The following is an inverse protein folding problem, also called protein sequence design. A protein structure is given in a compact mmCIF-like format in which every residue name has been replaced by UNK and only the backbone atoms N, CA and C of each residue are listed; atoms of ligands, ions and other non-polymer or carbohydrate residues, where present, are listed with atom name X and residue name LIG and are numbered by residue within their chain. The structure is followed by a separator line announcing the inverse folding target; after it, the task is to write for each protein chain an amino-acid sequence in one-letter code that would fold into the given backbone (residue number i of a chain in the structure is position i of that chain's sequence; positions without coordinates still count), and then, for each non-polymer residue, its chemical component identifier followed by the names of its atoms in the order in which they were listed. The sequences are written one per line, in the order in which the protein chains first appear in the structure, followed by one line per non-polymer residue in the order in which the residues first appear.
data_IF_749836988593
#
_entry.id   IF_749836988593
#
_cell.length_a   1.000
_cell.length_b   1.000
_cell.length_c   1.000
_cell.angle_alpha   90.00
_cell.angle_beta   90.00
_cell.angle_gamma   90.00
#
_symmetry.space_group_name_H-M   'P 1'
#
loop_
_entity.id
_entity.type
_entity.pdbx_description
1 polymer ?
#
# COMPACT_ATOMS: atom_id res chain seq x y z
N UNK A 1 -4.65 -42.08 -24.55
CA UNK A 1 -3.80 -41.80 -23.62
C UNK A 1 -3.65 -40.17 -23.25
N UNK A 2 -4.43 -39.59 -22.27
CA UNK A 2 -4.86 -38.34 -22.53
C UNK A 2 -3.72 -37.49 -21.82
N UNK A 3 -2.83 -37.06 -22.50
CA UNK A 3 -1.74 -35.94 -22.14
C UNK A 3 -1.83 -34.80 -21.07
N UNK A 4 -2.30 -34.77 -20.05
CA UNK A 4 -2.71 -33.93 -18.97
C UNK A 4 -1.57 -32.68 -19.29
N UNK A 5 -1.64 -32.07 -19.88
CA UNK A 5 -0.74 -30.48 -19.43
C UNK A 5 -1.45 -30.08 -18.60
N UNK A 6 -0.08 -29.51 -17.80
CA UNK A 6 -0.36 -28.61 -16.33
C UNK A 6 -0.40 -27.54 -16.62
N UNK A 7 -1.53 -26.92 -15.48
CA UNK A 7 -2.57 -25.66 -15.80
C UNK A 7 -1.25 -24.31 -15.10
N UNK A 8 -0.69 -23.74 -16.15
CA UNK A 8 -0.13 -22.57 -15.01
C UNK A 8 -1.21 -21.37 -14.19
N UNK A 9 -1.31 -21.36 -12.99
CA UNK A 9 -1.78 -20.76 -12.64
C UNK A 9 -1.88 -19.12 -12.31
N UNK A 10 0.02 -19.36 -12.60
CA UNK A 10 0.32 -17.88 -12.49
C UNK A 10 0.05 -17.15 -13.75
N UNK A 11 -0.05 -17.73 -14.88
CA UNK A 11 -0.93 -17.20 -15.80
C UNK A 11 -2.32 -16.17 -15.68
N UNK A 12 -2.76 -16.71 -14.32
CA UNK A 12 -4.15 -15.46 -14.17
C UNK A 12 -3.65 -14.19 -13.09
N UNK A 13 -4.19 -13.48 -12.92
CA UNK A 13 -4.06 -11.95 -12.37
C UNK A 13 -4.89 -12.37 -11.26
N UNK A 14 -4.28 -12.51 -9.72
CA UNK A 14 -4.60 -12.18 -8.44
C UNK A 14 -4.56 -13.95 -8.00
N UNK A 15 -3.77 -14.74 -8.86
CA UNK A 15 -3.54 -16.04 -8.01
C UNK A 15 -2.62 -15.97 -6.88
N UNK A 16 -2.51 -14.93 -6.77
CA UNK A 16 -1.26 -14.78 -5.75
C UNK A 16 -0.98 -13.18 -5.52
N UNK A 17 -1.20 -12.76 -3.82
CA UNK A 17 -0.85 -11.40 -4.31
C UNK A 17 0.03 -10.26 -4.39
N UNK A 18 1.51 -11.75 -4.43
CA UNK A 18 3.30 -10.99 -4.61
C UNK A 18 3.74 -11.82 -6.17
N UNK A 19 4.32 -12.99 -5.41
CA UNK A 19 5.19 -13.82 -5.81
C UNK A 19 4.37 -15.07 -6.42
N UNK A 20 4.22 -15.66 -7.87
CA UNK A 20 3.64 -16.68 -8.31
C UNK A 20 4.61 -18.10 -8.78
N UNK A 21 4.91 -19.09 -8.21
CA UNK A 21 5.34 -20.03 -8.62
C UNK A 21 4.66 -21.20 -9.46
N UNK A 22 4.22 -21.38 -10.39
CA UNK A 22 3.82 -22.60 -11.00
C UNK A 22 4.79 -23.85 -10.52
N UNK A 23 3.94 -24.76 -10.53
CA UNK A 23 4.73 -26.03 -10.14
C UNK A 23 3.62 -27.36 -11.04
N UNK A 24 3.94 -28.38 -10.67
CA UNK A 24 3.15 -29.60 -11.87
C UNK A 24 1.78 -29.90 -10.58
N UNK A 25 0.67 -29.52 -11.12
CA UNK A 25 -0.75 -29.69 -10.28
C UNK A 25 -1.14 -28.77 -9.55
N UNK A 26 -0.40 -27.71 -9.54
CA UNK A 26 -0.14 -26.82 -8.45
C UNK A 26 0.65 -25.40 -8.74
N UNK A 27 0.10 -24.69 -7.72
CA UNK A 27 1.27 -23.35 -7.66
C UNK A 27 1.44 -23.39 -5.85
N UNK A 28 2.69 -22.44 -6.10
CA UNK A 28 2.96 -21.67 -4.50
C UNK A 28 2.93 -20.35 -4.69
N UNK A 29 2.45 -19.64 -3.54
CA UNK A 29 2.49 -18.49 -3.29
C UNK A 29 3.45 -17.81 -2.79
N UNK A 30 4.80 -16.82 -2.64
CA UNK A 30 6.12 -16.04 -2.11
C UNK A 30 5.64 -14.38 -1.73
N UNK A 31 6.36 -14.34 -0.95
CA UNK A 31 6.39 -12.97 -1.00
C UNK A 31 7.66 -12.02 -1.12
N UNK A 32 7.52 -10.84 -1.33
CA UNK A 32 9.17 -9.92 -2.01
C UNK A 32 9.68 -9.87 -0.29
N UNK A 33 10.77 -9.67 -0.25
CA UNK A 33 11.46 -9.50 0.89
C UNK A 33 11.19 -8.14 1.32
N UNK A 34 10.97 -8.08 2.95
CA UNK A 34 10.21 -7.19 3.58
C UNK A 34 8.52 -7.47 3.93
N UNK A 35 8.38 -8.28 3.04
CA UNK A 35 7.18 -9.20 3.50
C UNK A 35 7.09 -10.40 4.44
N UNK A 36 5.93 -10.56 5.28
CA UNK A 36 5.66 -11.71 5.40
C UNK A 36 4.43 -12.83 4.68
N UNK A 37 4.10 -13.72 4.94
CA UNK A 37 2.86 -14.89 4.54
C UNK A 37 1.88 -14.71 5.53
N UNK A 38 0.96 -14.22 5.76
CA UNK A 38 -0.43 -14.69 6.51
C UNK A 38 -0.72 -15.67 6.99
N UNK A 39 -0.72 -16.99 7.62
CA UNK A 39 -1.30 -18.01 7.97
C UNK A 39 -2.43 -18.88 7.51
N UNK A 40 -2.77 -17.53 8.17
CA UNK A 40 -4.34 -17.59 8.05
C UNK A 40 -4.92 -17.18 7.00
N UNK A 41 -4.81 -16.31 6.14
CA UNK A 41 -5.23 -15.34 5.13
C UNK A 41 -4.32 -16.18 3.99
N UNK A 42 -3.43 -16.35 4.00
CA UNK A 42 -2.72 -16.21 2.13
C UNK A 42 -2.31 -14.79 1.71
N UNK A 43 -2.41 -13.79 2.61
CA UNK A 43 -1.90 -12.33 2.13
C UNK A 43 0.07 -12.00 2.39
N UNK A 44 0.50 -11.46 1.96
CA UNK A 44 1.76 -10.74 2.33
C UNK A 44 1.41 -9.66 2.94
N UNK A 45 1.68 -9.58 4.32
CA UNK A 45 1.90 -8.69 5.29
C UNK A 45 3.35 -7.73 5.05
N UNK A 46 3.18 -6.84 5.34
CA UNK A 46 4.55 -6.00 5.38
C UNK A 46 4.90 -6.10 6.48
N UNK A 47 6.53 -6.17 6.36
CA UNK A 47 6.82 -6.31 7.68
C UNK A 47 7.83 -4.61 8.19
N UNK A 48 7.06 -4.44 9.67
CA UNK A 48 7.83 -2.94 9.77
C UNK A 48 6.74 -1.98 10.72
N UNK A 49 6.67 -0.92 11.27
CA UNK A 49 5.92 -0.48 11.26
C UNK A 49 4.01 -0.12 11.01
N UNK A 50 3.50 0.22 11.64
CA UNK A 50 1.88 1.07 11.17
C UNK A 50 1.99 1.17 10.15
N UNK A 51 1.19 0.94 9.36
CA UNK A 51 1.06 1.67 7.42
C UNK A 51 0.00 2.90 8.28
N UNK A 52 0.01 3.83 7.60
CA UNK A 52 -0.45 5.34 8.04
C UNK A 52 -0.96 5.29 6.31
N UNK A 53 -2.99 6.01 6.87
CA UNK A 53 -3.27 6.76 5.54
C UNK A 53 -2.69 8.37 5.75
N UNK A 54 -2.36 9.12 4.77
CA UNK A 54 -2.44 10.71 4.79
C UNK A 54 -3.15 10.85 3.85
N UNK A 55 -4.15 11.98 3.80
CA UNK A 55 -5.06 12.57 3.43
C UNK A 55 -5.26 14.32 3.04
N UNK A 56 -6.14 14.59 2.46
CA UNK A 56 -6.16 16.38 2.16
C UNK A 56 -7.42 16.24 2.77
N UNK A 57 -8.02 17.28 3.80
CA UNK A 57 -9.66 17.10 3.84
C UNK A 57 -9.63 19.04 4.44
N UNK A 58 -9.30 19.29 3.15
CA UNK A 58 -9.38 20.88 2.47
C UNK A 58 -8.72 21.95 2.91
N UNK A 59 -9.24 22.18 4.18
CA UNK A 59 -7.95 23.24 5.23
C UNK A 59 -7.02 22.12 5.97
N UNK A 60 -7.16 20.89 5.75
CA UNK A 60 -6.27 20.33 7.21
C UNK A 60 -5.49 18.89 5.71
N UNK A 61 -4.28 18.83 6.96
CA UNK A 61 -3.68 17.46 6.53
C UNK A 61 -4.19 16.40 7.51
N UNK A 62 -4.82 15.41 7.38
CA UNK A 62 -4.67 14.07 8.25
C UNK A 62 -3.85 12.58 8.14
N UNK A 63 -4.01 12.74 9.44
CA UNK A 63 -3.42 10.78 9.31
C UNK A 63 -3.74 9.93 10.13
N UNK A 64 -4.39 8.64 9.28
CA UNK A 64 -5.38 7.23 9.81
C UNK A 64 -4.20 6.39 9.82
N UNK A 65 -3.93 5.74 11.41
CA UNK A 65 -3.14 4.47 11.90
C UNK A 65 -4.40 3.23 11.29
N UNK A 66 -3.95 2.49 10.11
CA UNK A 66 -4.54 1.07 9.87
C UNK A 66 -4.48 0.31 10.77
N UNK A 67 -4.08 0.39 11.66
CA UNK A 67 -4.26 -0.78 12.78
C UNK A 67 -4.59 -0.31 14.02
N UNK A 68 -4.05 0.78 14.33
CA UNK A 68 -3.95 1.45 16.07
C UNK A 68 -5.79 2.00 15.40
N UNK A 69 -5.86 2.13 14.32
CA UNK A 69 -7.61 3.39 14.23
C UNK A 69 -6.98 4.54 14.37
N UNK A 70 -5.71 5.22 14.73
CA UNK A 70 -5.53 6.57 15.67
C UNK A 70 -5.38 7.47 14.86
N UNK A 71 -6.08 8.57 14.56
CA UNK A 71 -6.35 9.58 13.96
C UNK A 71 -6.28 10.73 14.09
N UNK A 72 -5.25 11.51 13.57
CA UNK A 72 -4.36 12.70 14.46
C UNK A 72 -4.29 14.06 12.47
N UNK A 73 -4.22 14.70 13.22
CA UNK A 73 -4.37 16.06 12.64
C UNK A 73 -3.02 16.48 12.18
N UNK A 74 -1.82 16.55 10.92
CA UNK A 74 -0.56 17.05 10.95
C UNK A 74 -0.41 18.14 10.19
N UNK A 75 -1.56 18.64 9.40
CA UNK A 75 -1.01 20.68 9.07
C UNK A 75 -2.49 20.69 9.25
N UNK A 76 -2.59 22.06 9.99
CA UNK A 76 -4.09 23.22 10.43
C UNK A 76 -3.86 24.04 9.39
N UNK A 77 -4.89 24.63 9.36
CA UNK A 77 -5.53 26.33 9.18
C UNK A 77 -4.67 26.50 7.41
N UNK A 78 -4.89 25.66 6.76
CA UNK A 78 -4.24 25.83 5.41
C UNK A 78 -5.61 25.99 4.27
N UNK A 79 -5.44 26.70 3.22
CA UNK A 79 -6.58 27.28 2.54
C UNK A 79 -7.29 26.41 1.77
N UNK A 80 -6.80 25.77 0.91
CA UNK A 80 -7.66 24.90 0.01
C UNK A 80 -6.40 23.66 -0.76
N UNK A 81 -5.97 22.40 0.40
CA UNK A 81 -5.19 21.80 0.06
C UNK A 81 -6.30 20.71 -1.05
N UNK A 82 -4.95 19.96 -1.71
CA UNK A 82 -5.87 19.10 -2.75
C UNK A 82 -4.62 18.16 -3.14
N UNK A 83 -3.78 18.19 -3.22
CA UNK A 83 -2.63 17.49 -3.34
C UNK A 83 -1.32 17.64 -2.28
N UNK A 84 -1.51 15.43 -1.69
CA UNK A 84 -0.02 15.39 -1.53
C UNK A 84 1.18 14.21 -1.69
N UNK A 85 1.97 14.54 -1.54
CA UNK A 85 3.19 13.29 -1.56
C UNK A 85 3.95 13.45 -0.05
N UNK A 86 4.54 12.05 -0.18
CA UNK A 86 5.16 11.63 1.05
C UNK A 86 7.01 11.07 0.20
N UNK A 87 7.99 11.83 0.81
CA UNK A 87 9.41 11.03 1.10
C UNK A 87 9.25 10.48 2.49
N UNK A 88 9.11 9.25 2.57
CA UNK A 88 8.86 8.57 3.63
C UNK A 88 10.59 8.06 4.15
N UNK A 89 10.97 8.39 3.61
CA UNK A 89 12.61 7.98 3.98
C UNK A 89 13.62 9.12 5.12
N UNK A 90 13.10 10.23 4.22
CA UNK A 90 13.52 11.40 4.62
C UNK A 90 12.29 12.49 5.69
N UNK A 91 10.94 11.75 6.14
CA UNK A 91 9.83 11.79 6.78
C UNK A 91 9.63 13.20 6.33
N UNK A 92 9.25 13.65 5.01
CA UNK A 92 8.85 14.81 4.77
C UNK A 92 7.56 14.79 3.56
N UNK A 93 6.63 15.72 4.00
CA UNK A 93 5.16 15.86 3.29
C UNK A 93 5.41 16.81 1.99
N UNK A 94 4.71 16.81 1.35
CA UNK A 94 4.84 18.28 0.52
C UNK A 94 3.30 17.99 -0.07
N UNK A 95 2.70 18.95 -0.28
CA UNK A 95 1.58 19.32 -0.48
C UNK A 95 1.34 20.89 -1.39
N UNK A 96 0.36 20.15 -2.34
CA UNK A 96 -0.35 21.72 -3.38
C UNK A 96 -1.24 22.31 -2.37
N UNK A 97 -1.71 23.43 -2.72
CA UNK A 97 -2.37 24.37 -2.36
C UNK A 97 -2.89 25.40 -3.37
N UNK A 98 -3.83 25.39 -3.90
CA UNK A 98 -4.90 26.34 -4.99
C UNK A 98 -5.24 27.76 -4.19
N UNK A 99 -5.78 27.40 -2.93
CA UNK A 99 -5.92 28.82 -2.30
C UNK A 99 -4.77 30.40 -2.48
N UNK A 100 -3.39 29.06 -2.22
CA UNK A 100 -1.73 29.88 -2.22
C UNK A 100 -1.32 30.04 -3.95
N UNK A 101 -1.95 28.73 -4.87
CA UNK A 101 -1.40 28.28 -6.31
C UNK A 101 0.39 28.16 -5.85
N UNK A 102 0.40 27.35 -4.99
CA UNK A 102 1.93 26.77 -4.02
C UNK A 102 2.28 25.41 -3.89
N UNK A 103 3.28 24.90 -4.21
CA UNK A 103 3.47 23.80 -3.49
C UNK A 103 4.12 24.21 -2.10
N UNK A 104 4.40 23.41 -1.48
CA UNK A 104 4.68 23.83 0.20
C UNK A 104 5.40 22.44 0.56
N UNK A 105 5.79 22.53 1.89
CA UNK A 105 6.76 21.54 2.32
C UNK A 105 7.06 21.18 3.74
#
# INVERSE_FOLDING_TARGET
NSSIIDVDECQKPGTCGQICINLKGSYKCECHTGYHIDPTTGVCKGIGTEPYLFFTDHHDIRKLGLHSKEYTKVALELRNVISLDTDIAAQRIFWGDLGQKTIFR
#
